data_IF_027061696729
#
_entry.id   IF_027061696729
#
_cell.length_a   1.000
_cell.length_b   1.000
_cell.length_c   1.000
_cell.angle_alpha   90.00
_cell.angle_beta   90.00
_cell.angle_gamma   90.00
#
_symmetry.space_group_name_H-M   'P 1'
#
loop_
_entity.id
_entity.type
_entity.pdbx_description
1 polymer ?
#
# COMPACT_ATOMS: atom_id res chain seq x y z
N UNK A 1 5.04 -7.62 7.62
CA UNK A 1 4.91 -6.12 6.83
C UNK A 1 3.92 -5.42 6.38
N UNK A 2 3.31 -4.69 6.83
CA UNK A 2 2.13 -4.49 6.48
C UNK A 2 1.82 -3.13 5.69
N UNK A 3 1.07 -3.44 4.72
CA UNK A 3 0.56 -2.27 3.50
C UNK A 3 -0.86 -1.92 3.78
N UNK A 4 -0.88 -0.77 3.76
CA UNK A 4 -2.29 0.03 4.08
C UNK A 4 -2.35 0.51 2.21
N UNK A 5 -3.27 0.23 2.03
CA UNK A 5 -3.86 0.99 0.56
C UNK A 5 -5.09 2.27 1.25
N UNK A 6 -5.11 3.21 0.57
CA UNK A 6 -6.20 4.28 1.15
C UNK A 6 -6.80 4.82 -0.43
N UNK A 7 -7.77 4.73 -0.20
CA UNK A 7 -8.51 5.07 -1.14
C UNK A 7 -9.87 5.29 -0.48
N UNK A 8 -10.84 5.77 -1.69
CA UNK A 8 -12.03 6.19 -1.72
C UNK A 8 -13.01 4.90 -2.50
N UNK A 9 -14.44 4.68 -2.14
CA UNK A 9 -15.23 4.22 -2.88
C UNK A 9 -15.15 4.91 -3.97
N UNK A 10 -15.73 4.40 -5.38
CA UNK A 10 -16.82 5.09 -5.71
C UNK A 10 -15.77 4.88 -7.66
N UNK A 11 -14.58 4.85 -7.41
CA UNK A 11 -13.97 4.90 -8.57
C UNK A 11 -13.60 3.26 -9.28
N UNK A 12 -13.98 2.40 -10.28
CA UNK A 12 -14.62 1.27 -10.90
C UNK A 12 -13.04 1.12 -11.63
N UNK A 13 -12.34 1.97 -12.17
CA UNK A 13 -10.69 1.82 -12.70
C UNK A 13 -9.84 1.37 -11.43
N UNK A 14 -9.87 1.60 -10.44
CA UNK A 14 -9.07 1.89 -9.19
C UNK A 14 -8.96 0.23 -8.96
N UNK A 15 -10.58 -0.11 -8.84
CA UNK A 15 -10.98 -1.67 -8.15
C UNK A 15 -10.18 -2.47 -8.76
N UNK A 16 -9.75 -2.49 -10.16
CA UNK A 16 -9.00 -3.53 -11.02
C UNK A 16 -7.99 -3.47 -10.48
N UNK A 17 -6.85 -2.49 -10.28
CA UNK A 17 -5.24 -1.80 -10.43
C UNK A 17 -5.14 -2.42 -8.65
N UNK A 18 -5.72 -2.21 -7.77
CA UNK A 18 -5.93 -2.76 -6.78
C UNK A 18 -6.23 -3.96 -6.45
N UNK A 19 -6.82 -4.63 -7.06
CA UNK A 19 -6.82 -6.51 -7.34
C UNK A 19 -5.66 -7.18 -7.58
N UNK A 20 -5.08 -6.55 -8.83
CA UNK A 20 -3.93 -6.99 -9.46
C UNK A 20 -2.24 -6.50 -8.29
N UNK A 21 -2.51 -5.47 -7.26
CA UNK A 21 -1.42 -5.14 -6.11
C UNK A 21 -1.48 -5.59 -5.48
N UNK A 22 -3.05 -6.56 -4.87
CA UNK A 22 -2.98 -7.43 -3.67
C UNK A 22 -2.53 -8.61 -3.70
N UNK A 23 -2.90 -9.09 -5.62
CA UNK A 23 -2.63 -10.20 -5.51
C UNK A 23 -1.35 -11.01 -5.11
N UNK A 24 -0.51 -9.46 -5.95
CA UNK A 24 1.22 -9.51 -6.09
C UNK A 24 1.92 -9.13 -4.33
N UNK A 25 1.51 -8.65 -3.76
CA UNK A 25 1.72 -8.37 -2.09
C UNK A 25 1.76 -10.10 -1.52
N UNK A 26 0.16 -10.71 -1.56
CA UNK A 26 0.27 -11.59 -1.17
C UNK A 26 0.78 -12.99 -1.86
N UNK A 27 1.47 -12.97 -2.80
CA UNK A 27 2.43 -13.80 -2.97
C UNK A 27 4.20 -13.64 -2.27
N UNK A 28 4.19 -12.43 -1.49
CA UNK A 28 5.19 -12.78 -0.16
C UNK A 28 4.63 -12.89 0.57
N UNK A 29 5.32 -13.70 1.22
CA UNK A 29 5.67 -14.20 2.87
C UNK A 29 5.31 -13.09 4.15
N UNK A 30 4.55 -12.85 4.82
CA UNK A 30 4.67 -12.25 6.38
C UNK A 30 4.22 -10.81 5.32
N UNK A 31 3.55 -10.41 4.47
CA UNK A 31 2.74 -9.14 4.23
C UNK A 31 1.39 -9.25 4.22
N UNK A 32 0.84 -8.58 5.25
CA UNK A 32 -0.27 -8.10 5.68
C UNK A 32 -0.76 -6.93 4.56
N UNK A 33 -1.54 -7.00 3.99
CA UNK A 33 -2.89 -6.36 3.09
C UNK A 33 -4.09 -5.85 3.89
N UNK A 34 -4.03 -4.56 4.05
CA UNK A 34 -5.33 -3.69 4.57
C UNK A 34 -5.85 -2.71 3.46
N UNK A 35 -6.79 -2.51 3.43
CA UNK A 35 -7.89 -1.22 2.64
C UNK A 35 -8.03 -0.60 3.52
N UNK A 36 -8.54 0.60 3.09
CA UNK A 36 -8.72 1.76 4.39
C UNK A 36 -9.19 2.75 3.47
N UNK A 37 -10.60 2.43 3.82
CA UNK A 37 -11.33 4.02 3.29
C UNK A 37 -11.18 5.09 4.02
N UNK A 38 -10.89 5.74 2.85
CA UNK A 38 -10.58 7.35 3.84
C UNK A 38 -11.50 7.93 4.27
N UNK A 39 -12.85 7.36 3.83
CA UNK A 39 -13.89 8.10 4.63
C UNK A 39 -14.69 7.68 5.69
N UNK A 40 -14.07 6.11 6.01
CA UNK A 40 -14.34 5.79 7.21
C UNK A 40 -13.03 6.18 8.29
N UNK A 41 -11.67 6.58 7.71
CA UNK A 41 -10.77 6.55 8.11
C UNK A 41 -9.78 7.52 8.23
N UNK A 42 -10.55 8.68 7.96
CA UNK A 42 -10.11 9.70 7.89
C UNK A 42 -8.40 10.63 8.78
N UNK A 43 -8.88 9.94 9.74
CA UNK A 43 -7.45 10.80 10.96
C UNK A 43 -6.26 9.69 10.31
N UNK A 44 -6.61 8.58 9.74
CA UNK A 44 -5.46 7.74 10.01
C UNK A 44 -4.54 8.04 8.40
N UNK A 45 -5.58 8.88 7.62
CA UNK A 45 -4.97 9.13 5.85
C UNK A 45 -4.29 10.65 6.77
N UNK A 46 -5.07 11.46 7.26
CA UNK A 46 -4.07 12.92 7.62
C UNK A 46 -2.59 12.26 8.44
N UNK A 47 -2.71 11.10 9.31
CA UNK A 47 -1.59 11.29 10.56
C UNK A 47 -0.57 10.30 9.31
N UNK A 48 -0.56 9.88 8.04
CA UNK A 48 0.20 9.43 7.53
C UNK A 48 0.28 10.75 5.99
N UNK A 49 -0.17 11.85 6.27
CA UNK A 49 0.32 12.83 5.31
C UNK A 49 -0.41 12.23 3.93
N UNK A 50 -1.65 11.36 3.94
CA UNK A 50 -1.82 11.15 2.52
C UNK A 50 -2.79 12.67 2.25
N UNK A 51 -2.56 13.42 0.94
CA UNK A 51 -3.12 14.77 0.35
C UNK A 51 -3.87 13.98 -0.79
N UNK A 52 -3.33 12.91 -1.85
CA UNK A 52 -3.75 12.13 -2.72
C UNK A 52 -4.11 11.06 -2.79
N UNK A 53 -5.55 10.49 -3.77
CA UNK A 53 -5.86 9.30 -3.20
C UNK A 53 -5.79 8.53 -4.93
N UNK A 54 -5.68 7.12 -5.26
CA UNK A 54 -5.23 6.14 -3.73
C UNK A 54 -4.03 6.16 -3.70
N UNK A 55 -3.32 6.21 -2.33
CA UNK A 55 -2.60 5.81 -1.69
C UNK A 55 -1.91 4.84 -1.34
N UNK A 56 -0.64 4.21 -1.20
CA UNK A 56 -0.31 2.93 -0.73
C UNK A 56 0.57 3.05 0.71
N UNK A 57 0.59 3.03 1.61
CA UNK A 57 1.66 3.12 3.11
C UNK A 57 2.25 1.85 3.02
N UNK A 58 3.58 1.50 3.80
CA UNK A 58 4.04 0.55 4.20
C UNK A 58 4.58 0.77 5.26
N UNK A 59 4.23 -0.09 5.93
CA UNK A 59 4.87 -0.27 7.83
C UNK A 59 4.61 1.45 8.69
N UNK A 60 3.12 2.02 8.18
CA UNK A 60 3.10 2.87 8.87
C UNK A 60 3.82 4.55 8.00
N UNK A 61 4.30 4.03 6.96
CA UNK A 61 5.20 5.09 6.20
C UNK A 61 4.46 5.49 4.92
N UNK A 62 3.99 6.24 4.57
CA UNK A 62 3.30 7.23 3.07
C UNK A 62 4.31 6.43 2.09
N UNK A 63 4.98 5.91 1.43
CA UNK A 63 5.15 5.31 0.12
C UNK A 63 5.17 5.74 -0.97
N UNK A 64 4.03 5.09 -1.57
CA UNK A 64 2.83 6.06 -2.94
C UNK A 64 2.11 6.68 -2.73
N UNK A 65 1.76 8.03 -3.45
CA UNK A 65 1.20 8.99 -3.34
C UNK A 65 0.05 8.86 -4.30
N UNK A 66 0.12 7.83 -5.45
CA UNK A 66 -0.58 7.27 -6.64
C UNK A 66 -0.63 5.86 -6.39
N UNK A 67 -1.66 5.24 -7.25
CA UNK A 67 -1.44 3.77 -7.44
C UNK A 67 -0.26 3.31 -8.19
N UNK A 68 0.58 2.83 -7.43
CA UNK A 68 1.74 1.94 -8.21
C UNK A 68 1.37 1.17 -9.45
N UNK A 69 2.01 0.49 -10.17
CA UNK A 69 2.24 -0.54 -10.78
C UNK A 69 2.23 -1.69 -9.92
N UNK A 70 2.27 -2.95 -10.43
CA UNK A 70 2.51 -4.20 -9.91
C UNK A 70 3.96 -4.24 -9.48
N UNK A 71 4.95 -4.15 -10.27
CA UNK A 71 6.13 -4.28 -10.61
C UNK A 71 6.86 -3.03 -9.68
N UNK A 72 6.73 -2.00 -9.30
CA UNK A 72 6.92 -0.88 -8.46
C UNK A 72 6.77 -1.50 -7.09
N UNK A 73 5.51 -1.69 -6.79
CA UNK A 73 4.98 -2.41 -5.42
C UNK A 73 6.19 -3.54 -5.06
N UNK A 74 6.35 -4.68 -6.06
CA UNK A 74 6.92 -5.57 -5.72
C UNK A 74 8.62 -5.66 -5.90
N UNK A 75 8.91 -4.43 -6.32
CA UNK A 75 10.00 -3.67 -6.11
C UNK A 75 10.95 -3.25 -4.72
N UNK A 76 9.31 -2.48 -4.13
CA UNK A 76 10.08 -1.91 -2.87
C UNK A 76 9.55 -2.78 -1.70
N UNK A 77 9.10 -3.66 -2.04
CA UNK A 77 8.76 -4.72 -0.89
C UNK A 77 10.12 -5.61 -0.37
N UNK A 78 10.47 -6.07 -1.85
CA UNK A 78 11.64 -6.59 -1.77
C UNK A 78 12.88 -5.91 -1.32
N UNK A 79 13.33 -4.66 -1.57
CA UNK A 79 13.87 -3.32 -1.09
C UNK A 79 13.91 -3.34 0.54
N UNK A 80 12.79 -3.42 0.82
CA UNK A 80 12.13 -3.37 2.26
C UNK A 80 12.80 -4.57 3.03
N UNK A 81 12.21 -5.42 2.65
CA UNK A 81 12.76 -7.19 2.92
C UNK A 81 14.17 -7.02 3.11
N UNK A 82 14.77 -6.73 2.07
CA UNK A 82 16.64 -7.33 2.25
C UNK A 82 17.29 -6.17 3.39
N UNK A 83 16.85 -4.72 3.37
CA UNK A 83 17.41 -3.77 4.62
C UNK A 83 16.44 -4.50 5.97
N UNK A 84 15.81 -5.50 6.16
CA UNK A 84 15.55 -6.04 7.51
C UNK A 84 16.50 -7.28 7.67
N UNK A 85 16.99 -7.60 6.68
CA UNK A 85 17.91 -8.93 6.65
C UNK A 85 18.92 -8.50 6.89
N UNK A 86 20.14 -7.25 7.31
CA UNK A 86 21.16 -6.71 7.10
C UNK A 86 21.96 -6.26 8.61
N UNK A 87 20.77 -6.44 9.08
CA UNK A 87 21.10 -6.02 10.95
C UNK A 87 21.05 -6.65 11.51
N UNK A 88 21.89 -8.44 11.32
CA UNK A 88 22.50 -9.27 11.88
C UNK A 88 23.75 -9.58 12.97
#
# INVERSE_FOLDING_TARGET
MKIELFFTPGCAKCAGATTALKAAAETMPGIEWREVNVLDDLDRAVDLGVLTLPALAVDGELVFTTLPTVEQLVAELRRRDGERGDGA
#
